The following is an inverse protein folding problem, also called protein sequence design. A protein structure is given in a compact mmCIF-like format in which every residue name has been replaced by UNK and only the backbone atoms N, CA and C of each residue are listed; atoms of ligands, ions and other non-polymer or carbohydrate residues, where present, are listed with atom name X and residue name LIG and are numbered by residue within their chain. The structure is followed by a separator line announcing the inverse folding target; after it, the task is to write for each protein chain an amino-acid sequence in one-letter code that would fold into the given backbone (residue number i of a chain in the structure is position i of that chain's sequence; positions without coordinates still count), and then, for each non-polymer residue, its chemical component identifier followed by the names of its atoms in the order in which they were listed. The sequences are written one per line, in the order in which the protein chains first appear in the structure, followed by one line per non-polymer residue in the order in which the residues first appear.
data_IF_035423772469
#
_entry.id   IF_035423772469
#
_cell.length_a   1.000
_cell.length_b   1.000
_cell.length_c   1.000
_cell.angle_alpha   90.00
_cell.angle_beta   90.00
_cell.angle_gamma   90.00
#
_symmetry.space_group_name_H-M   'P 1'
#
loop_
_entity.id
_entity.type
_entity.pdbx_description
1 polymer ?
#
# COMPACT_ATOMS: atom_id res chain seq x y z
N UNK A 1 -15.31 1.85 11.67
CA UNK A 1 -15.24 0.66 10.81
C UNK A 1 -15.58 0.99 9.21
N UNK A 2 -15.59 1.74 8.38
CA UNK A 2 -15.88 1.85 7.23
C UNK A 2 -15.59 0.51 6.14
N UNK A 3 -14.42 -0.02 5.88
CA UNK A 3 -14.23 -0.90 5.35
C UNK A 3 -14.87 -2.20 4.97
N UNK A 4 -15.08 -2.98 6.22
CA UNK A 4 -16.26 -4.17 6.38
C UNK A 4 -17.62 -3.79 5.66
N UNK A 5 -17.91 -2.61 6.49
CA UNK A 5 -19.36 -2.25 5.62
C UNK A 5 -19.15 -1.99 4.35
N UNK A 6 -18.07 -0.89 3.40
CA UNK A 6 -18.04 -1.11 2.25
C UNK A 6 -17.57 -2.42 1.70
N UNK A 7 -17.31 -3.38 2.05
CA UNK A 7 -17.00 -4.52 1.42
C UNK A 7 -18.23 -5.69 1.21
N UNK A 8 -19.17 -5.13 2.48
CA UNK A 8 -20.76 -6.01 2.26
C UNK A 8 -21.55 -5.28 1.07
N UNK A 9 -21.40 -3.80 0.56
CA UNK A 9 -22.05 -3.20 -0.39
C UNK A 9 -21.72 -3.71 -1.83
N UNK A 10 -20.01 -3.47 -1.60
CA UNK A 10 -19.56 -4.30 -3.08
C UNK A 10 -19.23 -5.54 -3.44
N UNK A 11 -20.05 -6.52 -2.31
CA UNK A 11 -19.86 -8.12 -2.52
C UNK A 11 -18.90 -8.75 -2.83
N UNK A 12 -18.12 -7.92 -2.53
CA UNK A 12 -16.32 -8.86 -2.66
C UNK A 12 -15.43 -8.05 -1.49
N UNK A 13 -14.32 -8.62 -1.16
CA UNK A 13 -13.13 -7.97 -0.33
C UNK A 13 -12.83 -6.73 -1.22
N UNK A 14 -12.44 -6.18 -0.34
CA UNK A 14 -11.89 -4.90 -1.41
C UNK A 14 -10.10 -5.16 -1.13
N UNK A 15 -9.55 -5.91 -0.32
CA UNK A 15 -8.34 -5.56 0.06
C UNK A 15 -7.39 -4.96 -0.07
N UNK A 16 -7.92 -3.32 0.08
CA UNK A 16 -7.03 -2.37 0.76
C UNK A 16 -6.44 -2.00 1.86
N UNK A 17 -5.41 -1.68 1.34
CA UNK A 17 -4.46 -1.48 2.29
C UNK A 17 -4.72 0.06 2.88
N UNK A 18 -5.11 0.28 4.49
CA UNK A 18 -5.32 1.92 4.23
C UNK A 18 -4.22 1.95 5.02
N UNK A 19 -3.23 3.12 4.64
CA UNK A 19 -2.03 3.62 5.68
C UNK A 19 -2.48 4.91 6.19
N UNK A 20 -1.93 5.36 7.13
CA UNK A 20 -2.01 6.88 7.73
C UNK A 20 -0.89 7.33 7.14
N UNK A 21 -0.66 8.81 6.85
CA UNK A 21 0.08 9.69 6.12
C UNK A 21 1.51 9.47 6.41
N UNK A 22 1.23 9.11 8.62
CA UNK A 22 3.03 9.23 8.97
C UNK A 22 3.05 8.03 8.76
N UNK A 23 2.22 6.82 8.44
CA UNK A 23 2.99 5.49 8.23
C UNK A 23 3.74 5.48 6.76
N UNK A 24 3.37 6.20 5.77
CA UNK A 24 4.14 6.31 4.10
C UNK A 24 4.73 6.91 4.45
N UNK A 25 5.45 8.44 5.66
CA UNK A 25 6.57 8.81 6.12
C UNK A 25 7.25 7.95 6.09
N UNK A 26 7.06 7.27 7.27
CA UNK A 26 7.74 6.38 7.97
C UNK A 26 8.70 5.13 7.23
N UNK A 27 7.82 4.80 6.60
CA UNK A 27 8.28 4.08 5.37
C UNK A 27 8.99 3.84 4.50
N UNK A 28 9.30 5.71 4.29
CA UNK A 28 10.20 6.46 3.22
C UNK A 28 11.39 6.64 4.24
N UNK A 29 11.54 6.92 5.27
CA UNK A 29 12.40 7.14 6.12
C UNK A 29 13.04 5.78 6.62
N UNK A 30 12.55 4.73 6.18
CA UNK A 30 13.45 3.62 6.39
C UNK A 30 12.49 2.74 7.78
N UNK A 31 11.81 3.37 8.63
CA UNK A 31 10.84 2.40 9.34
C UNK A 31 10.62 1.05 9.01
N UNK A 32 10.50 -0.21 9.76
CA UNK A 32 10.31 -1.40 9.08
C UNK A 32 8.26 -1.25 9.64
N UNK A 33 7.93 -1.89 8.52
CA UNK A 33 5.95 -2.44 8.89
C UNK A 33 6.06 -2.19 10.14
N UNK A 34 6.70 -3.19 10.76
CA UNK A 34 6.40 -3.82 12.14
C UNK A 34 6.43 -2.58 13.57
N UNK A 35 7.52 -1.71 13.27
CA UNK A 35 7.76 -0.70 13.94
C UNK A 35 6.94 0.25 13.83
N UNK A 36 6.22 0.41 12.99
CA UNK A 36 4.90 1.55 12.32
C UNK A 36 3.36 0.89 12.93
N UNK A 37 3.51 -0.35 12.95
CA UNK A 37 2.33 -0.85 14.00
C UNK A 37 1.30 -1.31 12.70
N UNK A 38 1.90 -2.10 11.53
CA UNK A 38 0.69 -2.11 10.13
C UNK A 38 0.25 -3.27 10.40
N UNK A 39 0.43 -4.52 11.38
CA UNK A 39 0.05 -5.60 12.18
C UNK A 39 -1.20 -5.50 12.31
N UNK A 40 -1.46 -4.17 13.09
CA UNK A 40 -3.34 -3.72 13.91
C UNK A 40 -3.81 -3.27 12.96
N UNK A 41 -4.07 -3.02 11.61
CA UNK A 41 -5.01 -2.50 10.74
C UNK A 41 -6.10 -3.74 10.85
N UNK A 42 -7.07 -3.52 10.17
CA UNK A 42 -8.30 -4.18 10.00
C UNK A 42 -8.31 -5.08 8.92
N UNK A 43 -7.43 -4.27 7.82
CA UNK A 43 -7.69 -4.45 6.67
C UNK A 43 -5.88 -5.00 6.75
N UNK A 44 -5.38 -6.41 5.70
CA UNK A 44 -4.31 -6.76 5.61
C UNK A 44 -3.99 -5.51 4.82
N UNK A 45 -2.07 -5.58 5.47
CA UNK A 45 -1.51 -4.85 4.63
C UNK A 45 -0.49 -5.52 3.86
N UNK A 46 -0.20 -6.94 3.67
CA UNK A 46 0.64 -7.42 3.31
C UNK A 46 0.57 -7.65 1.69
N UNK A 47 0.08 -6.71 0.91
CA UNK A 47 0.70 -6.12 -0.40
C UNK A 47 1.13 -4.90 -0.20
N UNK A 48 1.41 -4.16 0.73
CA UNK A 48 2.81 -3.21 0.88
C UNK A 48 3.56 -3.30 1.55
N UNK A 49 3.40 -4.40 2.23
CA UNK A 49 5.23 -5.48 2.91
C UNK A 49 5.93 -5.96 1.81
N UNK A 50 5.17 -6.97 1.06
CA UNK A 50 5.52 -7.48 -0.39
C UNK A 50 6.05 -6.07 -1.40
N UNK A 51 5.83 -5.29 -1.49
CA UNK A 51 6.02 -4.12 -2.81
C UNK A 51 7.17 -3.50 -2.06
N UNK A 52 7.45 -3.31 -0.44
CA UNK A 52 8.94 -2.94 -0.30
C UNK A 52 9.95 -3.69 -0.21
N UNK A 53 9.44 -5.67 -0.34
CA UNK A 53 10.60 -6.46 -0.29
C UNK A 53 11.33 -6.33 -2.10
N UNK A 54 9.76 -5.72 -2.68
CA UNK A 54 10.33 -6.15 -4.25
C UNK A 54 11.69 -5.24 -4.56
N UNK A 55 12.54 -5.15 -5.47
CA UNK A 55 13.13 -3.79 -6.02
C UNK A 55 12.52 -3.13 -6.94
N UNK A 56 13.00 -1.74 -6.51
CA UNK A 56 12.25 -0.80 -6.79
C UNK A 56 12.42 -0.69 -9.06
N UNK A 57 11.84 -1.65 -9.22
CA UNK A 57 11.72 -1.55 -10.57
C UNK A 57 10.36 -1.68 -11.53
N UNK A 58 10.11 -0.78 -12.01
CA UNK A 58 9.13 0.04 -12.98
C UNK A 58 8.05 0.56 -12.57
N UNK A 59 8.19 1.69 -12.39
CA UNK A 59 6.80 2.51 -13.03
C UNK A 59 6.55 2.13 -14.28
N UNK A 60 5.20 2.12 -14.86
CA UNK A 60 4.93 2.20 -16.10
C UNK A 60 5.05 3.84 -16.42
N UNK A 61 5.51 4.39 -16.39
CA UNK A 61 5.58 5.98 -17.12
C UNK A 61 6.64 6.97 -17.59
N UNK A 62 6.99 7.22 -18.76
CA UNK A 62 8.02 7.91 -18.95
C UNK A 62 8.97 7.26 -19.97
N UNK A 63 8.60 6.63 -21.10
CA UNK A 63 9.54 6.22 -22.28
C UNK A 63 8.51 6.25 -23.92
N UNK A 64 7.87 7.75 -23.96
CA UNK A 64 7.29 8.09 -25.12
C UNK A 64 6.94 9.02 -25.35
N UNK A 65 7.69 10.18 -25.66
CA UNK A 65 7.73 11.93 -25.95
C UNK A 65 8.65 12.38 -26.23
N UNK A 66 9.99 11.53 -26.48
CA UNK A 66 10.97 12.72 -27.19
C UNK A 66 11.52 11.92 -28.10
N UNK A 67 11.43 11.14 -28.79
CA UNK A 67 12.57 10.74 -30.00
C UNK A 67 11.59 10.35 -31.18
N UNK A 68 11.89 11.66 -32.48
CA UNK A 68 11.25 11.69 -33.84
C UNK A 68 10.00 12.39 -33.66
#
# INVERSE_FOLDING_TARGET
MQQPEAAKVVNRDLGLAVLHLPQLVGLALGFTPKELGMKRHIASTEWVESRLDAPAAQSPAETDALTV
#
